data_IF_894308447049
#
_entry.id   IF_894308447049
#
_cell.length_a   1.000
_cell.length_b   1.000
_cell.length_c   1.000
_cell.angle_alpha   90.00
_cell.angle_beta   90.00
_cell.angle_gamma   90.00
#
_symmetry.space_group_name_H-M   'P 1'
#
loop_
_entity.id
_entity.type
_entity.pdbx_description
1 polymer ?
#
# COMPACT_ATOMS: atom_id res chain seq x y z
N UNK A 1 35.27 1.73 -18.48
CA UNK A 1 33.73 1.89 -18.08
C UNK A 1 34.03 2.91 -17.20
N UNK A 2 33.00 4.30 -17.34
CA UNK A 2 33.34 5.13 -16.42
C UNK A 2 32.77 4.51 -14.81
N UNK A 3 33.39 5.22 -13.74
CA UNK A 3 32.83 4.21 -12.46
C UNK A 3 31.68 4.93 -12.27
N UNK A 4 30.68 4.35 -12.23
CA UNK A 4 29.21 4.33 -11.89
C UNK A 4 29.42 5.68 -10.40
N UNK A 5 28.48 6.81 -10.14
CA UNK A 5 28.97 7.58 -9.80
C UNK A 5 27.92 7.08 -8.08
N UNK A 6 29.15 7.71 -6.89
CA UNK A 6 27.96 6.90 -5.64
C UNK A 6 28.70 8.17 -4.53
N UNK A 7 27.56 7.71 -3.25
CA UNK A 7 27.92 8.29 -2.25
C UNK A 7 28.01 7.59 -1.39
N UNK A 8 28.80 8.18 0.13
CA UNK A 8 28.36 6.97 1.39
C UNK A 8 27.62 7.61 2.28
N UNK A 9 26.94 6.96 2.81
CA UNK A 9 26.52 8.15 3.78
C UNK A 9 26.51 7.21 5.12
N UNK A 10 26.73 7.93 5.94
CA UNK A 10 27.21 7.39 7.66
C UNK A 10 25.34 7.89 8.34
N UNK A 11 24.76 6.22 8.24
CA UNK A 11 23.18 6.46 8.89
C UNK A 11 22.91 5.04 9.44
N UNK A 12 22.72 5.54 10.98
CA UNK A 12 22.60 4.16 11.88
C UNK A 12 23.51 3.95 12.59
N UNK A 13 24.71 4.84 12.23
CA UNK A 13 26.14 4.37 12.87
C UNK A 13 26.41 3.24 11.76
N UNK A 14 25.98 3.14 10.50
CA UNK A 14 27.11 2.33 9.84
C UNK A 14 27.26 3.05 8.11
N UNK A 15 28.25 3.11 7.61
CA UNK A 15 28.51 3.46 6.25
C UNK A 15 27.31 2.75 5.13
N UNK A 16 26.26 3.76 4.37
CA UNK A 16 25.85 2.81 3.20
C UNK A 16 26.10 3.47 1.77
N UNK A 17 26.36 2.82 0.76
CA UNK A 17 26.34 3.53 -0.30
C UNK A 17 25.37 3.47 -1.26
N UNK A 18 24.88 5.01 -1.65
CA UNK A 18 24.24 4.97 -2.53
C UNK A 18 24.68 5.42 -3.99
N UNK A 19 23.91 4.60 -4.68
CA UNK A 19 24.16 4.50 -5.93
C UNK A 19 23.25 5.34 -7.16
N UNK A 20 24.41 6.41 -7.94
CA UNK A 20 23.23 7.32 -8.65
C UNK A 20 22.74 7.73 -8.07
N UNK A 21 22.93 8.73 -7.23
CA UNK A 21 22.46 9.68 -6.61
C UNK A 21 21.92 10.72 -6.78
N UNK A 22 22.13 11.23 -7.91
CA UNK A 22 21.56 12.40 -9.00
C UNK A 22 20.22 11.68 -10.20
N UNK A 23 19.95 10.34 -9.66
CA UNK A 23 18.92 9.95 -10.90
C UNK A 23 17.42 10.70 -10.53
N UNK A 24 17.42 11.38 -11.49
CA UNK A 24 16.07 11.86 -11.44
C UNK A 24 14.65 10.48 -11.16
N UNK A 25 14.09 10.23 -10.06
CA UNK A 25 13.00 9.83 -9.80
C UNK A 25 11.96 10.61 -10.00
N UNK A 26 10.88 11.85 -9.81
CA UNK A 26 10.32 12.54 -10.07
C UNK A 26 10.57 13.82 -11.23
N UNK A 27 10.09 13.55 -12.25
CA UNK A 27 10.67 14.61 -13.39
C UNK A 27 10.15 15.19 -13.26
N UNK A 28 8.96 15.98 -13.04
CA UNK A 28 8.56 17.50 -12.90
C UNK A 28 9.06 18.06 -11.86
N UNK A 29 8.95 17.64 -10.42
CA UNK A 29 9.82 18.43 -9.40
C UNK A 29 11.13 18.41 -9.65
N UNK A 30 11.80 17.48 -10.20
CA UNK A 30 13.28 17.15 -10.37
C UNK A 30 13.75 16.30 -9.35
N UNK A 31 12.97 15.73 -8.21
CA UNK A 31 13.65 15.07 -7.41
C UNK A 31 14.13 13.81 -7.76
N UNK A 32 15.61 13.76 -7.07
CA UNK A 32 16.33 12.62 -7.41
C UNK A 32 16.36 11.60 -6.20
N UNK A 33 17.30 10.19 -6.90
CA UNK A 33 17.17 9.42 -5.56
C UNK A 33 17.85 9.77 -4.34
N UNK A 34 18.71 11.06 -4.21
CA UNK A 34 19.48 11.16 -3.11
C UNK A 34 18.35 12.68 -2.13
N UNK A 35 17.61 12.98 -2.91
CA UNK A 35 16.40 13.72 -2.13
C UNK A 35 15.57 12.90 -1.56
N UNK A 36 15.23 11.84 -2.42
CA UNK A 36 14.39 10.74 -1.44
C UNK A 36 14.99 9.86 -0.18
N UNK A 37 15.86 10.30 -0.42
CA UNK A 37 16.83 9.30 0.99
C UNK A 37 17.43 10.33 2.39
N UNK A 38 17.44 11.67 1.75
CA UNK A 38 17.50 12.87 2.61
C UNK A 38 16.07 13.02 3.42
N UNK A 39 15.24 12.83 2.33
CA UNK A 39 13.26 12.81 3.09
C UNK A 39 13.75 11.54 4.30
N UNK A 40 13.94 10.36 3.76
CA UNK A 40 13.88 9.50 4.98
C UNK A 40 14.23 9.68 5.70
N UNK A 41 15.93 10.33 5.96
CA UNK A 41 16.58 10.19 7.16
C UNK A 41 15.57 11.66 7.97
N UNK A 42 15.41 12.57 7.42
CA UNK A 42 14.71 14.12 8.05
C UNK A 42 13.30 13.52 8.77
N UNK A 43 12.71 12.31 7.95
CA UNK A 43 11.46 11.99 8.63
C UNK A 43 11.79 10.45 9.59
N UNK A 44 12.57 10.02 9.34
CA UNK A 44 13.04 8.63 10.08
C UNK A 44 12.16 8.14 11.49
N UNK A 45 12.49 9.23 12.29
CA UNK A 45 11.72 8.68 13.51
C UNK A 45 10.12 8.60 13.63
N UNK A 46 9.41 9.31 12.96
CA UNK A 46 7.98 9.22 12.82
C UNK A 46 7.84 8.22 11.36
N UNK A 47 8.83 8.06 11.00
CA UNK A 47 8.53 6.79 9.31
C UNK A 47 8.31 5.57 10.24
N UNK A 48 9.43 5.23 11.10
CA UNK A 48 9.76 4.07 11.80
C UNK A 48 8.69 3.73 12.94
N UNK A 49 8.20 4.48 13.50
CA UNK A 49 7.00 3.74 14.06
C UNK A 49 5.81 2.78 13.57
N UNK A 50 5.50 3.26 12.11
CA UNK A 50 4.68 2.49 11.27
C UNK A 50 5.39 1.18 10.40
N UNK A 51 6.52 1.66 10.17
CA UNK A 51 7.90 -0.18 9.30
C UNK A 51 8.58 -0.68 10.46
N UNK A 52 9.08 0.10 11.61
CA UNK A 52 9.91 -1.10 12.39
C UNK A 52 8.60 -2.19 13.01
N UNK A 53 9.44 -3.46 13.00
CA UNK A 53 9.46 -5.11 12.94
C UNK A 53 7.92 -5.38 11.84
N UNK A 54 8.18 -4.60 11.12
CA UNK A 54 7.00 -5.33 10.23
C UNK A 54 7.57 -5.56 8.46
N UNK A 55 7.39 -6.77 8.27
CA UNK A 55 7.52 -7.28 7.01
C UNK A 55 7.39 -6.09 5.90
N UNK A 56 7.85 -5.81 4.87
CA UNK A 56 7.61 -4.84 4.35
C UNK A 56 7.62 -5.11 2.29
N UNK A 57 6.22 -5.20 2.12
CA UNK A 57 6.70 -5.33 0.57
C UNK A 57 6.92 -3.86 -0.25
N UNK A 58 7.94 -4.35 -0.89
CA UNK A 58 8.49 -3.39 -1.42
C UNK A 58 8.37 -2.84 -3.03
N UNK A 59 7.48 -1.64 -3.27
CA UNK A 59 6.89 -0.88 -4.36
C UNK A 59 8.55 -0.50 -5.17
N UNK A 60 9.19 -0.56 -6.26
CA UNK A 60 10.42 -0.35 -6.69
C UNK A 60 9.90 0.60 -8.05
N UNK A 61 10.80 1.57 -8.29
CA UNK A 61 10.54 2.35 -9.52
C UNK A 61 12.09 2.77 -9.67
N UNK A 62 12.92 1.53 -10.48
CA UNK A 62 14.24 1.80 -10.54
C UNK A 62 14.82 3.10 -11.41
N UNK A 63 13.65 3.51 -12.31
CA UNK A 63 13.93 4.19 -13.52
C UNK A 63 12.93 5.52 -12.96
N UNK A 64 12.49 5.53 -12.31
CA UNK A 64 11.85 6.49 -11.49
C UNK A 64 9.86 6.85 -12.11
N UNK A 65 8.81 7.46 -11.62
CA UNK A 65 7.83 7.31 -11.34
C UNK A 65 7.03 7.01 -12.71
N UNK A 66 7.64 7.59 -13.89
CA UNK A 66 6.80 7.30 -15.44
C UNK A 66 7.00 6.25 -15.60
N UNK A 67 7.94 4.85 -15.31
CA UNK A 67 8.04 3.57 -15.43
C UNK A 67 7.13 2.87 -14.60
N UNK A 68 6.81 1.36 -15.40
CA UNK A 68 6.24 0.63 -14.50
C UNK A 68 6.78 0.20 -13.22
N UNK A 69 6.16 0.12 -11.71
CA UNK A 69 6.48 -0.22 -10.88
C UNK A 69 6.97 -1.85 -11.10
N UNK A 70 7.97 -2.31 -9.89
CA UNK A 70 8.40 -3.32 -9.60
C UNK A 70 7.78 -3.60 -8.25
N UNK A 71 7.03 -4.96 -8.20
CA UNK A 71 6.59 -5.14 -6.69
C UNK A 71 7.17 -6.13 -6.17
N UNK A 72 8.05 -6.15 -5.03
CA UNK A 72 8.98 -7.26 -4.75
C UNK A 72 8.99 -7.22 -3.58
N UNK A 73 8.19 -8.87 -2.82
CA UNK A 73 7.97 -9.12 -1.37
C UNK A 73 9.47 -9.97 -1.28
N UNK A 74 10.51 -10.87 -1.72
CA UNK A 74 11.55 -11.33 -1.28
C UNK A 74 12.64 -10.29 -1.45
N UNK A 75 13.41 -10.03 -0.60
CA UNK A 75 14.84 -9.30 -0.46
C UNK A 75 15.72 -10.40 -1.41
N UNK A 76 16.53 -9.35 -2.37
CA UNK A 76 17.72 -9.90 -2.98
C UNK A 76 18.34 -11.36 -2.48
N UNK A 77 19.09 -11.98 -2.83
CA UNK A 77 19.63 -13.43 -2.12
C UNK A 77 21.03 -13.05 -1.95
N UNK A 78 21.27 -11.98 -1.96
CA UNK A 78 22.49 -10.96 -1.02
C UNK A 78 22.09 -9.70 -0.86
N UNK A 79 22.02 -9.67 0.44
CA UNK A 79 21.89 -8.03 1.09
C UNK A 79 23.23 -8.12 2.17
N UNK A 80 23.19 -6.60 2.94
CA UNK A 80 23.97 -6.68 3.55
C UNK A 80 23.93 -7.20 4.86
N UNK A 81 24.94 -7.59 5.87
CA UNK A 81 24.49 -8.30 7.05
C UNK A 81 24.06 -7.65 8.48
N UNK A 82 23.88 -6.33 8.28
CA UNK A 82 23.22 -6.23 9.31
C UNK A 82 21.64 -5.47 8.66
N UNK A 83 21.00 -6.00 7.55
CA UNK A 83 19.77 -6.27 7.45
C UNK A 83 18.95 -6.87 7.76
N UNK A 84 17.78 -6.41 8.22
CA UNK A 84 16.81 -7.60 8.94
C UNK A 84 15.64 -7.88 7.99
N UNK A 85 15.38 -8.83 8.50
CA UNK A 85 14.70 -10.21 7.15
C UNK A 85 13.61 -10.49 8.39
N UNK A 86 12.79 -10.95 7.84
CA UNK A 86 11.67 -12.06 8.07
C UNK A 86 11.10 -12.97 7.00
N UNK A 87 10.80 -14.20 7.63
CA UNK A 87 10.35 -15.19 6.40
C UNK A 87 8.51 -14.91 6.80
N UNK A 88 7.75 -14.51 5.90
CA UNK A 88 6.24 -14.26 5.47
C UNK A 88 6.17 -15.57 4.73
N UNK A 89 4.56 -16.37 5.33
CA UNK A 89 3.56 -17.05 4.24
C UNK A 89 2.37 -16.39 4.09
N UNK A 90 2.28 -17.21 2.58
CA UNK A 90 1.33 -16.47 2.00
C UNK A 90 0.29 -17.43 1.78
N UNK A 91 -1.14 -16.82 1.70
CA UNK A 91 -2.68 -17.83 1.81
C UNK A 91 -1.68 -19.08 0.63
N UNK A 92 -1.50 -18.34 -0.35
CA UNK A 92 -0.88 -19.85 -1.21
C UNK A 92 -0.16 -21.22 -0.95
N UNK A 93 0.07 -21.11 0.82
CA UNK A 93 1.24 -21.33 1.20
C UNK A 93 2.88 -21.36 1.06
N UNK A 94 3.13 -20.70 -0.06
CA UNK A 94 4.26 -20.30 -0.50
C UNK A 94 4.77 -18.98 0.94
N UNK A 95 6.19 -19.22 0.65
CA UNK A 95 6.96 -18.41 1.50
C UNK A 95 8.36 -17.45 0.93
N UNK A 96 8.16 -15.92 1.43
CA UNK A 96 9.37 -14.71 1.15
C UNK A 96 10.03 -14.71 2.38
N UNK A 97 11.31 -14.35 2.16
CA UNK A 97 11.95 -13.91 3.07
C UNK A 97 11.74 -11.85 3.15
N UNK A 98 10.88 -10.90 3.62
CA UNK A 98 10.63 -10.23 3.31
C UNK A 98 11.63 -8.96 3.95
N UNK A 99 12.16 -7.50 3.65
CA UNK A 99 12.40 -6.48 4.38
C UNK A 99 11.93 -6.24 5.57
N UNK A 100 12.75 -6.29 6.70
CA UNK A 100 11.57 -5.82 8.26
C UNK A 100 12.54 -4.54 8.60
N UNK A 101 12.21 -2.75 7.77
CA UNK A 101 12.79 -1.46 8.20
C UNK A 101 12.81 -1.12 9.58
N UNK A 102 14.05 -1.68 10.47
CA UNK A 102 13.77 -1.07 11.87
C UNK A 102 14.61 -0.12 12.04
N UNK A 103 15.63 0.60 11.04
CA UNK A 103 16.46 2.24 10.87
C UNK A 103 16.33 2.41 10.09
N UNK A 104 17.07 4.17 10.06
CA UNK A 104 16.96 4.66 8.49
C UNK A 104 18.45 3.96 7.60
N UNK A 105 19.34 3.48 7.84
CA UNK A 105 19.55 2.89 6.97
C UNK A 105 19.13 1.36 6.03
N UNK A 106 18.23 0.70 6.65
CA UNK A 106 17.48 -0.27 6.25
C UNK A 106 16.70 0.70 4.92
N UNK A 107 16.04 2.24 5.38
CA UNK A 107 15.15 2.62 4.43
C UNK A 107 15.80 2.94 2.86
N UNK A 108 17.05 3.52 3.73
CA UNK A 108 17.62 4.39 2.49
C UNK A 108 18.61 3.28 1.92
N UNK A 109 19.13 2.03 2.17
CA UNK A 109 18.84 0.40 1.16
C UNK A 109 17.43 0.25 0.22
N UNK A 110 17.03 0.35 0.55
CA UNK A 110 15.30 0.01 0.12
C UNK A 110 15.29 1.04 -1.30
N UNK A 111 15.89 2.19 -0.60
CA UNK A 111 15.50 3.73 -2.16
C UNK A 111 16.33 3.37 -3.19
N UNK A 112 17.29 3.33 -2.39
CA UNK A 112 18.95 2.96 -3.32
C UNK A 112 18.52 1.74 -4.08
N UNK A 113 17.80 0.57 -4.21
CA UNK A 113 17.40 -0.56 -4.57
C UNK A 113 15.97 0.30 -5.69
N UNK A 114 15.76 1.67 -5.30
CA UNK A 114 14.68 2.28 -6.06
C UNK A 114 13.03 1.91 -5.39
N UNK A 115 13.21 1.51 -4.22
CA UNK A 115 11.73 1.66 -3.27
C UNK A 115 11.49 3.02 -3.15
N UNK A 116 9.94 3.44 -3.55
CA UNK A 116 9.42 4.96 -3.13
C UNK A 116 8.67 4.55 -2.95
N UNK A 117 7.68 3.54 -2.87
CA UNK A 117 6.15 3.20 -1.70
C UNK A 117 6.55 1.92 -1.09
N UNK A 118 6.65 2.13 0.20
CA UNK A 118 6.69 1.17 1.00
C UNK A 118 5.39 0.94 1.99
N UNK A 119 5.21 -0.69 2.13
CA UNK A 119 4.00 -1.71 2.44
C UNK A 119 4.07 -2.54 2.93
N UNK A 120 4.23 -1.86 4.75
CA UNK A 120 4.26 -2.98 5.52
C UNK A 120 2.90 -4.11 5.76
N UNK A 121 3.14 -4.61 6.03
CA UNK A 121 2.39 -5.86 6.97
C UNK A 121 1.44 -4.99 8.15
N UNK A 122 0.20 -5.35 8.19
CA UNK A 122 -0.46 -4.70 9.41
C UNK A 122 -0.17 -5.71 10.88
N UNK A 123 0.66 -6.17 10.48
CA UNK A 123 1.53 -7.51 11.73
C UNK A 123 3.23 -7.49 11.88
N UNK A 124 3.69 -7.46 13.11
CA UNK A 124 4.77 -7.69 13.61
C UNK A 124 5.74 -8.89 13.22
N UNK A 125 6.63 -9.12 13.14
CA UNK A 125 7.53 -10.20 12.67
C UNK A 125 7.08 -11.24 13.87
N UNK A 126 7.26 -10.56 15.27
CA UNK A 126 6.71 -11.69 16.16
C UNK A 126 5.78 -12.45 16.25
N UNK A 127 4.94 -12.02 16.45
CA UNK A 127 3.45 -12.16 15.90
C UNK A 127 3.05 -11.85 14.27
N UNK A 128 3.37 -13.16 13.51
CA UNK A 128 2.63 -12.19 12.07
C UNK A 128 1.26 -13.05 11.95
N UNK A 129 0.71 -13.87 12.53
CA UNK A 129 -0.77 -14.06 11.67
C UNK A 129 -1.99 -13.85 13.32
N UNK A 130 -0.88 -12.27 14.22
CA UNK A 130 -2.05 -11.68 14.68
C UNK A 130 -1.76 -10.32 14.68
N UNK A 131 -2.43 -9.80 13.69
CA UNK A 131 -2.45 -8.43 13.45
C UNK A 131 -2.35 -7.62 14.27
N UNK A 132 -1.70 -5.95 14.45
CA UNK A 132 -1.99 -5.29 15.49
C UNK A 132 -2.27 -4.17 14.79
N UNK A 133 -2.81 -3.79 13.59
CA UNK A 133 -3.30 -2.93 13.11
C UNK A 133 -4.40 -3.23 11.89
N UNK A 134 -5.57 -2.36 12.67
CA UNK A 134 -6.50 -2.30 11.54
C UNK A 134 -6.72 -1.19 10.86
N UNK A 135 -7.04 -0.97 9.50
CA UNK A 135 -6.69 -0.29 8.58
C UNK A 135 -8.01 -0.16 7.90
N UNK A 136 -8.76 1.50 8.31
CA UNK A 136 -10.14 1.60 7.39
C UNK A 136 -9.44 2.27 6.08
N UNK A 137 -9.36 1.89 5.19
CA UNK A 137 -9.18 2.29 3.89
C UNK A 137 -10.50 2.88 2.90
N UNK A 138 -10.19 4.44 2.44
CA UNK A 138 -11.19 4.90 2.15
C UNK A 138 -10.91 5.17 0.78
N UNK A 139 -11.50 4.75 -0.33
CA UNK A 139 -11.34 4.60 -1.14
C UNK A 139 -12.16 5.25 -2.60
N UNK A 140 -12.12 6.70 -3.13
CA UNK A 140 -13.34 7.39 -3.42
C UNK A 140 -14.13 6.97 -5.23
N UNK A 141 -14.94 6.60 -5.39
CA UNK A 141 -15.69 6.02 -6.65
C UNK A 141 -15.25 7.04 -7.87
N UNK A 142 -15.58 6.67 -9.02
CA UNK A 142 -15.25 7.84 -10.18
C UNK A 142 -16.09 8.61 -10.04
N UNK A 143 -15.71 9.94 -9.95
CA UNK A 143 -15.75 11.68 -10.00
C UNK A 143 -16.63 11.78 -8.70
N UNK A 144 -15.97 10.65 -7.60
CA UNK A 144 -16.66 11.23 -6.16
C UNK A 144 -15.52 12.71 -5.58
N UNK A 145 -15.88 13.40 -5.41
CA UNK A 145 -14.41 14.58 -4.91
C UNK A 145 -14.07 14.17 -3.72
N UNK A 146 -12.94 15.20 -3.49
CA UNK A 146 -12.40 15.16 -1.91
C UNK A 146 -12.71 15.56 -0.75
N UNK A 147 -13.71 16.16 -0.39
CA UNK A 147 -14.19 16.27 0.17
C UNK A 147 -15.68 15.26 0.93
N UNK A 148 -16.13 14.84 -0.25
CA UNK A 148 -16.45 13.18 0.41
C UNK A 148 -15.45 12.45 1.24
N UNK A 149 -14.86 12.57 0.89
CA UNK A 149 -13.50 11.75 1.77
C UNK A 149 -12.88 11.93 2.92
N UNK A 150 -13.15 13.04 3.09
CA UNK A 150 -12.65 13.81 4.35
C UNK A 150 -13.75 13.71 5.11
N UNK A 151 -15.36 14.05 4.46
CA UNK A 151 -16.50 14.08 5.57
C UNK A 151 -17.08 12.26 6.41
N UNK A 152 -16.60 11.48 4.97
CA UNK A 152 -16.36 9.98 5.49
C UNK A 152 -15.63 9.71 6.25
N UNK A 153 -14.10 10.24 6.46
CA UNK A 153 -13.44 9.88 7.62
C UNK A 153 -13.54 10.51 9.27
N UNK A 154 -14.42 11.47 9.14
CA UNK A 154 -14.89 12.34 9.98
C UNK A 154 -16.12 11.10 10.99
N UNK A 155 -17.15 10.37 9.50
CA UNK A 155 -17.90 9.60 10.07
C UNK A 155 -17.17 8.29 10.85
N UNK A 156 -16.14 7.73 9.90
CA UNK A 156 -15.11 6.75 10.72
C UNK A 156 -14.66 7.15 12.14
N UNK A 157 -14.27 8.27 12.11
CA UNK A 157 -13.60 9.13 13.75
C UNK A 157 -14.99 8.34 14.68
N UNK A 158 -15.95 8.84 14.30
CA UNK A 158 -17.43 9.31 15.38
C UNK A 158 -17.62 7.02 15.79
N UNK A 159 -17.59 6.42 14.59
CA UNK A 159 -17.44 5.40 14.88
C UNK A 159 -16.50 4.54 15.62
N UNK A 160 -15.38 4.79 15.41
CA UNK A 160 -13.99 4.07 16.05
C UNK A 160 -14.43 4.69 17.72
N UNK A 161 -14.58 5.94 18.04
CA UNK A 161 -14.57 6.63 19.54
C UNK A 161 -15.70 5.60 19.91
N UNK A 162 -16.89 5.54 19.34
CA UNK A 162 -18.31 5.06 20.05
C UNK A 162 -17.74 3.79 20.39
N UNK A 163 -16.78 2.85 19.62
CA UNK A 163 -16.67 1.39 19.83
C UNK A 163 -15.31 1.44 20.77
N UNK A 164 -14.83 2.38 21.44
CA UNK A 164 -13.41 2.53 21.71
C UNK A 164 -12.53 2.34 22.05
N UNK A 165 -12.35 2.66 20.10
CA UNK A 165 -10.63 2.46 19.47
C UNK A 165 -10.65 4.38 18.91
N UNK A 166 -8.99 4.11 19.12
CA UNK A 166 -8.45 5.44 18.82
C UNK A 166 -7.93 5.22 17.17
N UNK A 167 -8.33 5.91 16.58
CA UNK A 167 -8.13 6.13 15.00
C UNK A 167 -7.05 6.97 14.66
N UNK A 168 -5.91 7.06 13.90
CA UNK A 168 -4.97 7.90 13.48
C UNK A 168 -4.94 7.60 11.86
N UNK A 169 -5.79 9.18 11.43
CA UNK A 169 -5.97 9.55 9.40
C UNK A 169 -4.47 9.96 9.04
N UNK A 170 -4.42 9.31 8.34
CA UNK A 170 -3.13 10.05 7.11
C UNK A 170 -3.90 9.65 6.02
N UNK A 171 -3.48 11.21 5.06
CA UNK A 171 -3.91 10.55 3.55
C UNK A 171 -3.24 9.51 2.93
N UNK A 172 -3.42 9.13 1.85
CA UNK A 172 -2.86 7.65 1.24
C UNK A 172 -1.40 8.59 0.72
N UNK A 173 -1.81 9.64 0.04
CA UNK A 173 -1.15 10.40 -1.18
C UNK A 173 -1.92 10.08 -2.39
N UNK A 174 -2.34 9.62 -2.20
CA UNK A 174 -2.80 9.07 -3.77
C UNK A 174 -4.37 9.84 -3.65
N UNK A 175 -5.51 8.68 -3.68
CA UNK A 175 -6.84 9.64 -4.17
C UNK A 175 -7.62 9.62 -2.54
N UNK A 176 -7.38 8.99 -1.63
CA UNK A 176 -8.19 8.81 -0.38
C UNK A 176 -7.39 9.32 0.94
N UNK A 177 -8.34 8.86 2.09
CA UNK A 177 -7.36 8.69 3.42
C UNK A 177 -7.38 7.10 4.16
N UNK A 178 -6.31 7.28 4.88
CA UNK A 178 -6.80 5.61 5.72
C UNK A 178 -6.70 5.72 7.18
N UNK A 179 -6.97 5.15 7.76
CA UNK A 179 -7.70 5.19 9.54
C UNK A 179 -6.90 4.22 10.20
N UNK A 180 -5.97 4.52 10.61
CA UNK A 180 -5.09 3.47 11.40
C UNK A 180 -5.49 3.59 12.68
N UNK A 181 -5.30 2.17 13.16
CA UNK A 181 -5.58 1.80 14.95
C UNK A 181 -5.12 0.70 15.25
N UNK A 182 -4.24 1.05 16.36
CA UNK A 182 -3.53 0.02 17.16
C UNK A 182 -4.40 -1.12 17.86
N UNK A 183 -3.82 -2.17 17.74
CA UNK A 183 -4.91 -3.23 17.85
C UNK A 183 -3.98 -4.14 19.14
N UNK A 184 -4.68 -4.62 20.11
CA UNK A 184 -3.60 -5.62 20.86
C UNK A 184 -3.55 -7.28 20.11
N UNK A 185 -2.68 -7.92 19.76
CA UNK A 185 -2.50 -8.75 18.90
C UNK A 185 -2.84 -9.99 19.19
N UNK A 186 -4.24 -9.78 19.41
CA UNK A 186 -5.22 -10.92 19.75
C UNK A 186 -5.96 -11.65 19.01
N UNK A 187 -6.45 -11.04 17.93
CA UNK A 187 -6.91 -11.45 16.97
C UNK A 187 -6.25 -11.70 15.66
N UNK A 188 -6.78 -13.11 14.76
CA UNK A 188 -6.25 -13.50 13.32
C UNK A 188 -6.77 -12.23 12.51
N UNK A 189 -6.37 -12.07 11.06
CA UNK A 189 -6.61 -11.39 9.94
C UNK A 189 -8.48 -11.52 9.50
N UNK A 190 -8.77 -12.75 9.92
CA UNK A 190 -10.39 -13.47 10.12
C UNK A 190 -11.35 -12.31 10.91
N UNK A 191 -10.75 -12.16 12.47
CA UNK A 191 -11.33 -11.02 13.34
C UNK A 191 -11.28 -9.88 13.00
N UNK A 192 -10.03 -9.31 12.36
CA UNK A 192 -9.66 -8.08 11.96
C UNK A 192 -10.72 -7.67 10.95
N UNK A 193 -10.53 -8.38 9.77
CA UNK A 193 -11.46 -8.10 8.66
C UNK A 193 -13.19 -8.01 8.93
N UNK A 194 -13.22 -8.94 10.05
CA UNK A 194 -14.85 -9.50 10.36
C UNK A 194 -14.95 -7.56 10.87
N UNK A 195 -14.26 -6.97 12.07
CA UNK A 195 -14.66 -5.83 12.41
C UNK A 195 -14.75 -4.31 11.80
N UNK A 196 -13.48 -4.58 11.08
CA UNK A 196 -13.75 -3.61 9.64
C UNK A 196 -14.85 -3.64 8.14
N UNK A 197 -15.29 -5.07 8.20
CA UNK A 197 -16.66 -5.06 7.81
C UNK A 197 -17.40 -4.18 8.36
N UNK A 198 -17.50 -4.85 9.52
CA UNK A 198 -18.75 -4.35 10.74
C UNK A 198 -18.69 -2.81 10.89
N UNK A 199 -17.43 -2.24 10.80
CA UNK A 199 -17.43 -0.47 10.70
C UNK A 199 -17.51 -0.21 9.48
N UNK A 200 -17.22 -0.80 8.27
CA UNK A 200 -17.81 -0.11 6.83
C UNK A 200 -19.40 -0.20 6.86
N UNK A 201 -19.83 -1.11 7.13
CA UNK A 201 -21.36 -1.05 7.44
C UNK A 201 -22.11 -0.39 8.52
N UNK A 202 -21.44 -0.18 9.70
CA UNK A 202 -22.04 1.03 10.27
C UNK A 202 -21.52 2.82 9.80
N UNK A 203 -20.57 2.79 9.42
CA UNK A 203 -20.50 3.70 8.37
C UNK A 203 -21.48 4.14 7.03
N UNK A 204 -21.36 2.98 6.19
CA UNK A 204 -22.76 3.28 4.95
C UNK A 204 -23.86 3.24 6.21
N UNK A 205 -24.48 2.79 6.83
CA UNK A 205 -25.86 3.12 7.54
C UNK A 205 -26.08 4.99 8.00
N UNK A 206 -24.36 5.26 8.62
CA UNK A 206 -24.76 6.23 9.04
C UNK A 206 -24.51 7.55 7.66
N UNK A 207 -23.89 7.26 6.84
CA UNK A 207 -23.57 8.35 5.56
C UNK A 207 -23.89 7.41 4.19
N UNK A 208 -25.13 7.08 4.08
CA UNK A 208 -25.41 6.58 2.62
C UNK A 208 -25.33 7.19 1.62
N UNK A 209 -25.55 8.45 1.46
CA UNK A 209 -25.08 9.00 0.05
C UNK A 209 -23.51 9.36 0.29
N UNK A 210 -22.58 8.88 0.97
CA UNK A 210 -21.40 9.67 1.24
C UNK A 210 -20.49 8.36 1.13
N UNK A 211 -21.02 7.10 1.67
CA UNK A 211 -19.89 6.30 1.46
C UNK A 211 -20.84 4.72 1.47
N UNK A 212 -19.63 3.75 0.91
CA UNK A 212 -20.42 2.58 0.91
C UNK A 212 -19.75 1.59 1.27
N UNK A 213 -20.20 0.23 1.69
CA UNK A 213 -19.48 -1.30 1.82
C UNK A 213 -19.86 -2.51 0.65
N UNK A 214 -20.01 -2.01 -0.49
CA UNK A 214 -20.39 -2.92 -1.31
C UNK A 214 -18.94 -3.38 -2.08
N UNK A 215 -19.32 -4.33 -2.33
CA UNK A 215 -18.10 -5.27 -2.72
C UNK A 215 -17.62 -4.61 -4.40
N UNK A 216 -18.48 -5.30 -4.99
CA UNK A 216 -18.59 -4.83 -6.88
C UNK A 216 -19.50 -3.25 -7.21
N UNK A 217 -18.16 -2.71 -7.72
CA UNK A 217 -17.76 -1.75 -8.38
C UNK A 217 -18.92 -1.07 -9.23
N UNK A 218 -19.66 -2.17 -9.44
CA UNK A 218 -21.00 -1.59 -10.09
C UNK A 218 -22.21 -0.91 -9.38
N UNK A 219 -21.76 -1.86 -7.84
CA UNK A 219 -23.05 -1.11 -6.99
C UNK A 219 -22.29 -0.03 -6.39
N UNK A 220 -21.39 0.26 -6.24
CA UNK A 220 -20.86 1.09 -5.05
C UNK A 220 -21.11 2.87 -5.76
N UNK A 221 -21.53 4.01 -5.06
CA UNK A 221 -21.52 5.27 -4.80
C UNK A 221 -20.74 5.90 -3.62
N UNK A 222 -20.56 6.80 -3.89
CA UNK A 222 -19.35 7.65 -2.74
C UNK A 222 -18.33 7.18 -2.43
N UNK A 223 -18.00 7.14 -1.34
CA UNK A 223 -16.66 6.42 -0.96
C UNK A 223 -16.94 4.99 -0.33
N UNK A 224 -16.13 4.01 -0.90
CA UNK A 224 -15.95 2.73 -1.01
C UNK A 224 -15.16 2.35 0.53
N UNK A 225 -15.43 1.79 1.65
CA UNK A 225 -14.88 1.25 2.75
C UNK A 225 -14.25 0.50 2.82
N UNK A 226 -13.16 0.03 2.12
CA UNK A 226 -12.56 -1.21 1.68
C UNK A 226 -11.64 -2.23 2.64
N UNK A 227 -13.18 -2.85 3.24
CA UNK A 227 -12.72 -3.52 4.81
C UNK A 227 -11.64 -5.06 3.93
N UNK A 228 -11.89 -5.28 3.40
CA UNK A 228 -10.76 -6.31 2.69
C UNK A 228 -9.15 -5.79 2.19
N UNK A 229 -9.11 -4.79 2.72
CA UNK A 229 -7.75 -4.47 2.92
C UNK A 229 -6.80 -5.03 4.20
N UNK A 230 -8.05 -5.16 5.16
CA UNK A 230 -7.41 -6.28 6.16
C UNK A 230 -7.40 -7.55 6.15
N UNK A 231 -7.80 -8.01 5.10
CA UNK A 231 -7.43 -9.33 4.57
C UNK A 231 -5.47 -9.76 4.52
N UNK A 232 -5.21 -10.71 4.70
CA UNK A 232 -3.71 -11.48 4.27
C UNK A 232 -3.27 -10.34 3.07
N UNK A 233 -1.50 -10.37 2.76
CA UNK A 233 -1.06 -9.95 1.94
C UNK A 233 -1.59 -8.78 1.07
N UNK A 234 -2.25 -7.66 2.11
CA UNK A 234 -2.97 -6.65 1.09
C UNK A 234 -1.85 -5.62 0.92
N UNK A 235 -1.41 -4.68 0.19
CA UNK A 235 -0.68 -3.54 0.25
C UNK A 235 -1.53 -2.54 0.40
N UNK A 236 -0.76 -1.95 1.73
CA UNK A 236 -1.12 -0.30 2.40
C UNK A 236 0.22 0.38 2.71
N UNK A 237 0.35 1.75 1.53
CA UNK A 237 1.21 2.40 2.05
C UNK A 237 1.63 2.75 3.26
N UNK A 238 2.84 2.81 3.72
CA UNK A 238 2.77 3.09 4.70
C UNK A 238 3.05 4.87 5.82
N UNK A 239 2.86 5.37 6.74
CA UNK A 239 2.89 6.41 7.07
C UNK A 239 4.01 6.79 6.94
N UNK A 240 4.30 8.00 6.85
CA UNK A 240 5.54 8.85 6.07
C UNK A 240 6.17 8.32 4.47
N UNK A 241 4.96 7.39 3.65
CA UNK A 241 5.68 6.83 2.38
C UNK A 241 5.37 7.76 1.55
N UNK A 242 6.66 8.01 0.85
CA UNK A 242 6.33 9.40 -0.52
C UNK A 242 5.60 8.01 -1.85
N UNK A 243 4.68 8.95 -2.06
CA UNK A 243 3.94 8.04 -3.11
C UNK A 243 4.44 8.80 -4.52
N UNK A 244 3.97 7.61 -5.74
CA UNK A 244 4.98 7.45 -7.36
C UNK A 244 3.65 8.88 -7.94
N UNK A 245 3.50 9.62 -7.30
CA UNK A 245 2.63 10.91 -7.70
C UNK A 245 3.78 11.86 -8.61
N UNK A 246 3.15 12.37 -9.76
CA UNK A 246 3.81 13.70 -10.55
C UNK A 246 4.42 14.50 -9.43
N UNK A 247 4.29 15.10 -8.32
CA UNK A 247 4.40 15.83 -7.22
C UNK A 247 4.79 15.15 -6.27
N UNK A 248 5.30 14.32 -6.23
CA UNK A 248 5.97 13.29 -5.27
C UNK A 248 4.90 14.11 -3.81
N UNK A 249 4.04 13.37 -3.73
CA UNK A 249 2.87 13.46 -2.10
C UNK A 249 3.42 12.69 -1.17
N UNK A 250 3.18 12.88 0.09
CA UNK A 250 3.47 11.39 0.98
C UNK A 250 2.09 11.34 1.46
N UNK A 251 2.18 9.63 1.91
CA UNK A 251 1.35 9.16 2.99
C UNK A 251 1.22 10.01 4.13
N UNK A 252 1.05 10.54 4.64
CA UNK A 252 1.07 11.72 5.82
C UNK A 252 0.21 11.75 6.97
N UNK A 253 0.09 11.22 7.82
CA UNK A 253 -0.51 11.69 9.31
C UNK A 253 -0.91 12.58 9.75
N UNK A 254 -2.00 13.20 9.95
CA UNK A 254 -2.63 14.00 10.14
C UNK A 254 -3.35 13.76 11.88
N UNK A 255 -3.66 14.66 12.27
CA UNK A 255 -4.69 16.02 13.21
C UNK A 255 -5.72 15.29 13.16
N UNK A 256 -7.21 14.97 13.74
CA UNK A 256 -8.16 15.16 13.53
C UNK A 256 -9.22 16.29 13.12
N UNK A 257 -8.36 17.04 13.61
CA UNK A 257 -9.21 18.32 13.36
C UNK A 257 -8.34 19.27 11.93
N UNK A 258 -7.30 18.36 11.46
CA UNK A 258 -7.02 19.01 10.33
C UNK A 258 -7.49 18.39 8.91
N UNK A 259 -8.75 17.15 9.58
CA UNK A 259 -8.92 16.26 8.26
C UNK A 259 -9.95 17.05 7.67
N UNK A 260 -11.01 18.08 7.88
CA UNK A 260 -11.43 18.55 7.42
C UNK A 260 -11.28 19.28 5.98
N UNK A 261 -9.93 19.93 6.90
CA UNK A 261 -9.41 21.48 5.91
C UNK A 261 -8.34 20.38 4.73
N UNK A 262 -7.61 19.53 4.95
CA UNK A 262 -6.24 19.08 4.57
C UNK A 262 -6.99 18.56 2.81
N UNK A 263 -5.67 19.25 2.25
CA UNK A 263 -5.20 19.37 0.64
C UNK A 263 -4.19 18.13 0.17
N UNK A 264 -4.54 17.15 -0.24
CA UNK A 264 -3.24 16.25 -0.96
C UNK A 264 -1.99 17.06 -0.78
N UNK A 265 -2.28 17.49 -2.07
CA UNK A 265 -1.12 18.34 -2.36
C UNK A 265 -0.06 19.18 -2.12
N UNK A 266 -0.91 19.48 -0.67
CA UNK A 266 0.47 20.18 0.37
C UNK A 266 0.88 19.29 1.26
N UNK A 267 1.21 18.57 1.24
CA UNK A 267 1.83 16.73 2.24
C UNK A 267 2.60 16.66 0.88
N UNK A 268 3.78 17.12 0.65
CA UNK A 268 5.09 16.50 -0.16
C UNK A 268 6.17 15.76 0.39
N UNK A 269 7.15 15.52 -0.20
CA UNK A 269 8.53 15.09 0.02
C UNK A 269 9.56 16.31 0.44
N UNK A 270 9.23 17.73 -0.29
CA UNK A 270 9.62 18.30 -0.21
C UNK A 270 9.03 19.59 1.47
N UNK A 271 7.56 19.27 1.86
CA UNK A 271 7.08 19.90 3.05
C UNK A 271 6.82 19.26 4.00
N UNK A 272 6.60 18.03 4.14
CA UNK A 272 6.70 16.54 5.01
C UNK A 272 7.52 17.04 6.19
N UNK A 273 9.24 17.39 6.02
CA UNK A 273 9.80 17.20 7.00
C UNK A 273 9.57 18.44 8.15
N UNK A 274 9.31 19.83 6.73
CA UNK A 274 9.34 21.16 7.91
C UNK A 274 7.96 21.04 8.91
N UNK A 275 6.97 20.49 8.20
CA UNK A 275 5.50 20.18 9.07
C UNK A 275 6.06 19.45 10.28
N UNK A 276 7.19 18.35 10.13
CA UNK A 276 7.11 17.19 11.16
C UNK A 276 8.12 17.91 12.12
N UNK A 277 8.69 19.01 12.10
CA UNK A 277 9.82 19.94 12.73
C UNK A 277 8.39 21.05 13.86
N UNK A 278 8.05 21.50 13.38
CA UNK A 278 6.94 22.39 13.70
C UNK A 278 5.47 22.10 14.43
N UNK A 279 4.73 21.32 13.81
CA UNK A 279 3.63 20.50 14.30
C UNK A 279 3.75 19.40 15.09
N UNK A 280 4.95 18.60 15.03
CA UNK A 280 4.95 17.15 15.35
C UNK A 280 4.49 15.99 14.57
N UNK A 281 4.70 14.90 15.23
CA UNK A 281 4.00 13.31 14.61
C UNK A 281 2.36 13.55 15.12
N UNK A 282 1.17 13.45 14.69
CA UNK A 282 0.05 13.37 14.97
C UNK A 282 -0.02 11.72 15.16
N UNK A 283 0.72 10.96 15.11
CA UNK A 283 0.78 9.20 15.00
C UNK A 283 1.52 9.31 16.02
N UNK A 284 2.55 9.90 16.98
CA UNK A 284 3.62 9.56 17.72
C UNK A 284 3.12 8.71 18.80
N UNK A 285 1.96 8.96 19.23
CA UNK A 285 1.30 8.30 20.72
C UNK A 285 0.66 6.63 19.90
N UNK A 286 0.50 6.49 18.64
CA UNK A 286 -0.29 5.06 18.32
C UNK A 286 0.09 4.08 19.14
N UNK A 287 1.08 3.81 18.94
CA UNK A 287 1.64 2.52 19.68
C UNK A 287 1.62 2.07 21.57
N UNK A 288 1.15 3.46 22.23
CA UNK A 288 0.30 3.30 23.53
C UNK A 288 -0.87 3.50 23.49
N UNK A 289 -1.48 3.40 22.56
CA UNK A 289 -3.10 3.53 22.63
C UNK A 289 -4.02 2.08 21.57
N UNK A 290 -3.31 1.08 22.32
CA UNK A 290 -3.65 -0.28 21.46
C UNK A 290 -5.09 -0.20 22.58
N UNK A 291 -6.07 -0.76 21.50
CA UNK A 291 -7.13 -1.07 21.60
C UNK A 291 -7.88 -2.47 20.97
N UNK A 292 -9.36 -2.83 22.16
CA UNK A 292 -9.61 -4.18 21.92
C UNK A 292 -11.00 -4.11 20.04
N UNK A 293 -10.85 -5.19 20.08
CA UNK A 293 -12.21 -5.39 18.92
C UNK A 293 -13.40 -5.68 19.38
N UNK A 294 -13.36 -5.90 20.59
CA UNK A 294 -14.71 -5.91 21.04
C UNK A 294 -16.05 -5.48 20.93
N UNK A 295 -15.83 -3.86 20.54
CA UNK A 295 -16.85 -2.99 20.15
C UNK A 295 -17.40 -3.61 18.82
N UNK A 296 -17.14 -3.51 17.80
CA UNK A 296 -17.28 -3.66 16.64
C UNK A 296 -16.94 -5.50 16.21
N UNK A 297 -16.61 -6.55 16.79
CA UNK A 297 -17.32 -7.86 16.89
C UNK A 297 -18.36 -7.75 17.35
N UNK A 298 -18.58 -7.48 18.78
CA UNK A 298 -20.58 -7.07 18.91
C UNK A 298 -21.28 -6.68 18.16
N UNK A 299 -21.06 -5.52 17.37
CA UNK A 299 -21.47 -4.90 15.79
C UNK A 299 -21.86 -6.14 15.00
N UNK A 300 -20.85 -6.49 14.62
CA UNK A 300 -20.94 -7.53 13.51
C UNK A 300 -21.29 -8.75 14.23
N UNK A 301 -21.40 -9.50 15.41
CA UNK A 301 -22.55 -10.21 15.64
C UNK A 301 -23.94 -9.73 15.68
N UNK A 302 -24.26 -8.78 15.83
CA UNK A 302 -25.65 -7.92 16.01
C UNK A 302 -26.08 -8.06 14.01
N UNK A 303 -24.85 -7.67 13.14
CA UNK A 303 -25.06 -8.25 12.02
C UNK A 303 -25.81 -9.15 11.61
N UNK A 304 -25.30 -10.18 11.68
CA UNK A 304 -25.29 -11.96 12.15
C UNK A 304 -26.60 -12.23 12.33
N UNK A 305 -26.98 -11.53 13.55
CA UNK A 305 -28.42 -11.79 14.47
C UNK A 305 -29.47 -11.06 13.39
N UNK A 306 -29.03 -10.25 12.66
CA UNK A 306 -29.84 -9.14 11.65
C UNK A 306 -30.11 -10.13 10.24
N UNK A 307 -29.34 -11.20 9.95
CA UNK A 307 -29.40 -12.38 8.38
C UNK A 307 -28.08 -10.97 7.46
N UNK A 308 -27.92 -10.52 8.24
CA UNK A 308 -26.40 -9.83 7.57
C UNK A 308 -25.02 -10.59 7.73
N UNK A 309 -24.81 -11.71 7.02
CA UNK A 309 -23.63 -12.95 6.94
C UNK A 309 -21.97 -11.93 6.56
N UNK A 310 -21.33 -12.65 6.16
CA UNK A 310 -20.23 -11.80 6.02
C UNK A 310 -20.15 -11.44 4.27
N UNK A 311 -19.15 -10.44 4.15
CA UNK A 311 -19.00 -10.04 2.42
C UNK A 311 -18.21 -11.16 1.68
N UNK A 312 -18.35 -10.36 0.75
CA UNK A 312 -17.13 -11.32 -0.64
C UNK A 312 -16.19 -10.66 0.00
N UNK A 313 -15.00 -11.74 -0.06
CA UNK A 313 -13.55 -12.03 -0.53
C UNK A 313 -13.08 -11.78 -1.64
N UNK A 314 -11.64 -10.95 -1.68
CA UNK A 314 -11.23 -10.86 -3.06
C UNK A 314 -10.82 -12.52 -3.56
N UNK A 315 -11.59 -12.68 -4.85
CA UNK A 315 -11.51 -14.17 -5.49
C UNK A 315 -10.31 -15.18 -5.29
N UNK A 316 -9.25 -15.00 -4.72
CA UNK A 316 -8.25 -15.71 -5.20
C UNK A 316 -8.16 -16.16 -3.48
N UNK A 317 -8.93 -15.71 -2.08
CA UNK A 317 -9.04 -16.39 -1.23
C UNK A 317 -10.11 -17.63 -1.25
N UNK A 318 -9.69 -18.21 -0.05
CA UNK A 318 -10.37 -19.65 0.41
C UNK A 318 -11.94 -18.84 0.86
N UNK A 319 -13.30 -19.48 0.03
CA UNK A 319 -14.46 -18.85 0.24
C UNK A 319 -14.92 -19.12 2.16
N UNK A 320 -15.44 -18.06 2.24
CA UNK A 320 -15.47 -18.21 4.07
C UNK A 320 -17.25 -19.02 4.47
N UNK A 321 -17.24 -18.65 5.75
CA UNK A 321 -18.59 -19.51 6.12
C UNK A 321 -19.53 -17.97 6.00
N UNK A 322 -20.44 -18.24 5.41
CA UNK A 322 -21.71 -17.22 5.33
C UNK A 322 -21.51 -15.82 4.30
N UNK A 323 -20.63 -16.27 3.48
CA UNK A 323 -20.42 -15.74 2.84
C UNK A 323 -21.13 -16.07 0.73
N UNK A 324 -21.16 -14.90 0.70
CA UNK A 324 -22.52 -14.51 -0.47
C UNK A 324 -21.89 -15.46 -1.89
N UNK A 325 -22.58 -15.31 -2.51
CA UNK A 325 -22.26 -16.29 -4.14
C UNK A 325 -20.93 -15.31 -4.74
N UNK A 326 -20.05 -15.21 -5.08
CA UNK A 326 -19.20 -14.57 -5.34
C UNK A 326 -19.41 -14.46 -7.00
N UNK A 327 -20.49 -13.99 -7.61
CA UNK A 327 -20.64 -13.42 -8.80
C UNK A 327 -20.35 -12.19 -9.32
N UNK A 328 -19.68 -11.51 -10.30
CA UNK A 328 -19.61 -10.11 -10.66
C UNK A 328 -21.29 -9.72 -11.36
N UNK A 329 -21.74 -8.67 -10.58
CA UNK A 329 -23.36 -8.54 -11.28
C UNK A 329 -23.64 -8.42 -13.04
N UNK A 330 -22.17 -8.17 -13.65
CA UNK A 330 -22.53 -8.14 -15.00
C UNK A 330 -22.70 -9.83 -15.56
N UNK A 331 -23.05 -11.07 -14.57
CA UNK A 331 -23.09 -12.08 -15.24
C UNK A 331 -24.11 -12.37 -14.49
N UNK A 332 -25.22 -11.80 -14.00
CA UNK A 332 -26.80 -12.36 -13.57
C UNK A 332 -27.82 -11.99 -14.67
N UNK A 333 -27.95 -12.93 -15.11
CA UNK A 333 -28.76 -13.20 -16.56
C UNK A 333 -30.15 -12.32 -16.84
N UNK A 334 -30.28 -11.84 -15.87
CA UNK A 334 -31.70 -11.22 -16.04
C UNK A 334 -31.88 -9.48 -16.34
N UNK A 335 -30.56 -9.12 -16.62
CA UNK A 335 -30.62 -7.47 -16.53
C UNK A 335 -30.53 -7.09 -18.52
N UNK A 336 -31.15 -5.61 -18.86
CA UNK A 336 -29.84 -5.58 -20.32
C UNK A 336 -28.94 -5.34 -20.14
N UNK A 337 -28.36 -5.46 -21.51
CA UNK A 337 -26.72 -5.32 -21.43
C UNK A 337 -26.51 -3.99 -22.36
N UNK A 338 -25.79 -3.24 -21.68
CA UNK A 338 -24.58 -2.14 -22.41
C UNK A 338 -23.50 -2.71 -22.02
N UNK A 339 -22.26 -2.72 -23.14
CA UNK A 339 -20.97 -3.60 -22.99
C UNK A 339 -20.02 -1.81 -22.79
N UNK A 340 -19.28 -2.23 -22.04
CA UNK A 340 -18.03 -1.36 -22.04
C UNK A 340 -16.98 -1.93 -22.32
N UNK A 341 -15.78 -1.31 -22.88
CA UNK A 341 -14.43 -1.78 -23.01
C UNK A 341 -13.37 -2.36 -21.84
N UNK A 342 -12.69 -3.24 -22.90
CA UNK A 342 -11.53 -4.33 -21.66
C UNK A 342 -10.42 -2.92 -21.07
N UNK A 343 -10.03 -3.07 -19.83
CA UNK A 343 -8.70 -2.50 -19.85
C UNK A 343 -8.61 -2.27 -17.84
N UNK A 344 -9.36 -2.30 -16.88
CA UNK A 344 -9.47 -1.97 -16.20
C UNK A 344 -8.37 -3.01 -14.91
N UNK A 345 -7.14 -3.00 -14.54
CA UNK A 345 -7.26 -3.70 -13.45
C UNK A 345 -8.00 -3.76 -12.24
N UNK A 346 -8.41 -5.24 -11.96
CA UNK A 346 -9.08 -5.98 -10.90
C UNK A 346 -8.23 -5.43 -9.48
N UNK A 347 -8.99 -5.22 -8.52
CA UNK A 347 -8.29 -4.50 -7.08
C UNK A 347 -7.93 -5.64 -6.50
N UNK A 348 -6.53 -6.14 -6.20
CA UNK A 348 -5.92 -6.63 -5.51
C UNK A 348 -5.12 -7.80 -5.64
N UNK A 349 -4.09 -7.74 -6.34
CA UNK A 349 -3.01 -8.71 -6.20
C UNK A 349 -2.45 -7.64 -7.52
N UNK A 350 -0.78 -7.84 -7.66
CA UNK A 350 0.20 -7.47 -8.65
C UNK A 350 -0.66 -8.82 -9.76
N UNK A 351 -0.27 -8.53 -10.86
CA UNK A 351 -0.41 -9.47 -12.13
C UNK A 351 0.64 -11.10 -11.81
N UNK A 352 0.45 -12.01 -12.20
CA UNK A 352 0.81 -13.57 -12.23
C UNK A 352 2.19 -12.76 -13.08
N UNK A 353 3.43 -13.30 -12.43
CA UNK A 353 4.86 -12.65 -13.01
C UNK A 353 4.89 -13.12 -14.71
N UNK A 354 4.64 -12.41 -15.95
CA UNK A 354 4.51 -13.12 -17.28
C UNK A 354 5.57 -13.75 -17.11
N UNK A 355 5.82 -15.31 -16.92
CA UNK A 355 6.97 -16.35 -17.38
C UNK A 355 6.60 -16.13 -19.20
N UNK A 356 7.93 -15.98 -19.21
CA UNK A 356 7.80 -16.11 -21.39
C UNK A 356 7.95 -17.61 -21.25
N UNK A 357 7.00 -18.25 -22.27
CA UNK A 357 6.90 -19.57 -22.66
C UNK A 357 8.49 -20.45 -22.49
N UNK A 358 7.98 -21.07 -21.92
CA UNK A 358 9.64 -22.64 -22.41
C UNK A 358 8.26 -23.65 -21.98
N UNK A 359 7.68 -24.31 -22.84
CA UNK A 359 7.38 -26.06 -22.59
C UNK A 359 8.08 -26.34 -23.52
N UNK A 360 9.23 -27.67 -23.54
CA UNK A 360 9.47 -29.04 -23.93
C UNK A 360 10.68 -29.29 -25.29
N UNK A 361 11.29 -29.99 -25.23
CA UNK A 361 12.58 -30.23 -26.05
C UNK A 361 11.61 -31.58 -25.50
N UNK A 362 11.97 -32.91 -26.63
CA UNK A 362 13.69 -33.49 -26.82
C UNK A 362 14.16 -33.22 -28.45
N UNK A 363 15.46 -33.85 -28.31
CA UNK A 363 16.37 -33.61 -29.63
C UNK A 363 16.27 -34.79 -30.64
N UNK A 364 17.19 -34.89 -31.80
CA UNK A 364 18.31 -34.43 -31.32
C UNK A 364 18.99 -34.10 -33.43
N UNK A 365 19.73 -33.61 -33.84
CA UNK A 365 20.88 -33.84 -35.05
C UNK A 365 20.63 -32.60 -36.07
N UNK A 366 22.02 -32.06 -36.29
CA UNK A 366 22.60 -31.56 -37.06
C UNK A 366 22.31 -30.51 -38.23
N UNK A 367 23.53 -30.11 -38.53
CA UNK A 367 23.68 -28.73 -39.57
C UNK A 367 22.66 -27.03 -39.21
N UNK A 368 23.56 -26.20 -39.56
CA UNK A 368 25.17 -25.90 -39.89
C UNK A 368 24.64 -24.31 -40.51
N UNK A 369 26.10 -23.16 -40.13
CA UNK A 369 25.97 -22.29 -40.63
C UNK A 369 25.74 -21.14 -39.72
N UNK A 370 26.68 -20.21 -39.90
CA UNK A 370 26.56 -18.64 -39.63
C UNK A 370 27.01 -18.21 -40.65
N UNK A 371 27.40 -16.85 -41.01
CA UNK A 371 26.75 -15.99 -40.38
C UNK A 371 26.12 -14.65 -41.58
N UNK A 372 26.28 -13.32 -41.67
CA UNK A 372 26.35 -11.74 -41.61
C UNK A 372 25.36 -11.08 -41.64
N UNK A 373 26.19 -9.74 -40.91
CA UNK A 373 26.45 -8.31 -41.37
C UNK A 373 24.81 -7.46 -41.58
N UNK A 374 24.53 -6.32 -40.99
CA UNK A 374 25.83 -5.44 -40.68
C UNK A 374 24.78 -4.10 -40.56
N UNK A 375 25.13 -2.96 -39.67
CA UNK A 375 25.08 -1.24 -39.94
C UNK A 375 23.87 -0.65 -40.39
N UNK A 376 23.17 0.25 -39.73
CA UNK A 376 23.60 1.44 -38.95
C UNK A 376 22.98 2.68 -38.30
N UNK A 377 23.66 3.54 -37.72
CA UNK A 377 22.74 4.36 -37.05
C UNK A 377 23.28 5.90 -37.41
N UNK A 378 21.71 6.43 -37.68
CA UNK A 378 22.34 8.35 -37.63
C UNK A 378 20.69 8.28 -37.23
N UNK A 379 20.64 9.35 -36.18
CA UNK A 379 20.60 10.83 -36.22
C UNK A 379 19.89 11.81 -37.43
N UNK A 380 19.18 12.56 -37.64
CA UNK A 380 18.63 13.56 -37.21
C UNK A 380 17.54 13.92 -37.10
N UNK A 381 16.74 14.91 -36.23
CA UNK A 381 16.38 16.45 -35.63
C UNK A 381 16.15 17.42 -36.79
N UNK A 382 14.84 17.46 -36.54
CA UNK A 382 14.60 18.82 -36.67
C UNK A 382 12.55 19.36 -36.53
N UNK A 383 12.26 19.98 -36.35
CA UNK A 383 12.26 21.83 -36.25
C UNK A 383 11.60 22.08 -34.53
N UNK A 384 11.89 23.35 -33.68
CA UNK A 384 12.52 24.68 -33.75
C UNK A 384 12.66 25.36 -32.58
#
# INVERSE_FOLDING_TARGET
MARSEHTMLELAGREVRLSNPAKVYFPKPGWTKLDLVEYYVAVADAALIHLRERPTVMKRFVNGINEDPIWQKRVPSRVPDWLETTTVAFPSGRTAEELVANDVAHLAWAVNLGVIDFNPWPARRAELDAPDELRVDLDPGEGVGWDAVRRTALVVRDVLEEHGLRGYPKTSGSKGIHVMVRLEPEWDFLGVRRAALALAREVERRAPDLATSKWWKEERHGVFVDYNQNARDRTVASCYSVRPTVDARVSCALEWDEVADVEPGDLRLDTVPERLKTVGDPAATIDANAGTLDGLLELARRDEEEGIGDAPWPPHFPKQRGEPKRVQPSRDKDRPTQRGRAGDPQPGGPPPGVRGGLNKAPKPTQFGAKPRTGQGYAHEFDEE
#
